data_IF_109308699484
#
_entry.id   IF_109308699484
#
_cell.length_a   1.000
_cell.length_b   1.000
_cell.length_c   1.000
_cell.angle_alpha   90.00
_cell.angle_beta   90.00
_cell.angle_gamma   90.00
#
_symmetry.space_group_name_H-M   'P 1'
#
loop_
_entity.id
_entity.type
_entity.pdbx_description
1 polymer ?
#
# COMPACT_ATOMS: atom_id res chain seq x y z
N UNK A 1 -9.86 1.11 -1.44
CA UNK A 1 -9.13 1.32 -2.21
C UNK A 1 -8.31 0.64 -0.82
N UNK A 2 -7.92 1.23 0.41
CA UNK A 2 -6.86 1.38 1.12
C UNK A 2 -7.47 -0.26 2.07
N UNK A 3 -8.41 -0.74 2.14
CA UNK A 3 -8.09 -1.77 3.31
C UNK A 3 -8.28 -4.02 2.63
N UNK A 4 -8.19 -3.67 1.21
CA UNK A 4 -7.09 -4.99 0.85
C UNK A 4 -5.58 -4.53 1.40
N UNK A 5 -5.28 -3.46 1.79
CA UNK A 5 -3.41 -3.47 2.16
C UNK A 5 -3.73 -3.39 3.54
N UNK A 6 -4.22 -2.72 4.17
CA UNK A 6 -4.47 -2.83 5.57
C UNK A 6 -4.83 -4.15 6.43
N UNK A 7 -5.47 -5.02 5.77
CA UNK A 7 -5.64 -6.39 5.79
C UNK A 7 -4.94 -6.94 5.76
N UNK A 8 -4.10 -7.36 4.82
CA UNK A 8 -2.63 -8.10 4.38
C UNK A 8 -1.70 -7.87 5.55
N UNK A 9 -1.11 -6.08 6.28
CA UNK A 9 -0.05 -5.76 7.05
C UNK A 9 -0.81 -6.21 8.33
N UNK A 10 -1.97 -6.89 8.86
CA UNK A 10 -2.93 -7.01 10.14
C UNK A 10 -2.69 -8.56 10.16
N UNK A 11 -2.96 -9.28 8.77
CA UNK A 11 -2.26 -11.03 9.31
C UNK A 11 -1.16 -10.84 9.11
N UNK A 12 -0.56 -10.18 8.82
CA UNK A 12 0.76 -9.91 8.89
C UNK A 12 1.39 -10.04 10.46
N UNK A 13 1.02 -8.49 11.17
CA UNK A 13 1.15 -8.11 12.85
C UNK A 13 0.04 -7.77 13.11
N UNK A 14 -0.68 -7.93 14.06
CA UNK A 14 -2.17 -7.37 14.89
C UNK A 14 -1.31 -5.80 15.47
N UNK A 15 -0.38 -5.62 16.15
CA UNK A 15 0.47 -4.45 16.44
C UNK A 15 -0.14 -3.15 14.79
N UNK A 16 -0.16 -3.56 13.87
CA UNK A 16 -0.49 -2.31 12.38
C UNK A 16 -1.32 -1.84 12.78
N UNK A 17 -2.51 -2.58 12.89
CA UNK A 17 -3.64 -1.98 13.56
C UNK A 17 -3.92 -0.51 14.30
N UNK A 18 -3.91 -0.44 15.76
CA UNK A 18 -3.78 0.56 16.54
C UNK A 18 -2.47 1.49 16.48
N UNK A 19 -1.17 1.11 15.49
CA UNK A 19 -0.55 2.05 15.11
C UNK A 19 -0.83 2.84 14.05
N UNK A 20 -1.62 2.27 13.11
CA UNK A 20 -2.52 2.73 11.49
C UNK A 20 -3.51 3.74 12.16
N UNK A 21 -4.33 3.56 13.31
CA UNK A 21 -5.24 4.48 13.82
C UNK A 21 -4.86 5.50 14.54
N UNK A 22 -3.32 5.65 15.37
CA UNK A 22 -3.04 6.92 15.46
C UNK A 22 -2.18 7.65 14.69
N UNK A 23 -1.95 6.73 13.42
CA UNK A 23 -0.90 7.88 12.38
C UNK A 23 -2.76 8.67 11.59
N UNK A 24 -3.20 8.29 11.06
CA UNK A 24 -4.69 8.53 10.74
C UNK A 24 -5.06 9.84 11.26
N UNK A 25 -5.27 9.42 12.78
CA UNK A 25 -5.27 10.35 13.70
C UNK A 25 -4.95 11.86 13.30
N UNK A 26 -3.23 11.49 13.86
CA UNK A 26 -2.47 12.40 13.71
C UNK A 26 -2.17 13.09 11.69
N UNK A 27 -2.08 12.23 11.01
CA UNK A 27 -2.63 12.69 9.60
C UNK A 27 -3.57 13.89 9.68
N UNK A 28 -4.68 13.75 9.72
CA UNK A 28 -6.19 13.98 9.38
C UNK A 28 -5.70 15.04 10.61
N UNK A 29 -5.58 15.63 11.82
CA UNK A 29 -5.24 16.63 12.53
C UNK A 29 -4.02 17.79 11.97
N UNK A 30 -3.22 16.75 11.05
CA UNK A 30 -1.87 18.10 10.88
C UNK A 30 -2.80 18.54 9.72
N UNK A 31 -3.89 17.81 8.88
CA UNK A 31 -4.15 18.17 7.89
C UNK A 31 -5.41 19.83 7.99
N UNK A 32 -6.36 19.11 9.08
CA UNK A 32 -6.87 20.10 9.94
C UNK A 32 -6.16 21.62 10.02
N UNK A 33 -4.84 21.10 10.99
CA UNK A 33 -3.96 22.37 10.93
C UNK A 33 -4.03 23.40 9.86
N UNK A 34 -3.48 22.26 8.87
CA UNK A 34 -2.56 22.85 7.30
C UNK A 34 -4.31 24.13 6.48
N UNK A 35 -5.22 23.46 6.86
CA UNK A 35 -6.21 23.62 6.12
C UNK A 35 -6.87 25.16 6.68
N UNK A 36 -6.38 25.30 8.39
CA UNK A 36 -6.69 26.01 9.34
C UNK A 36 -6.26 27.77 8.86
N UNK A 37 -4.69 27.45 8.59
CA UNK A 37 -3.47 27.96 8.29
C UNK A 37 -2.99 28.54 7.18
N UNK A 38 -3.49 27.56 5.93
CA UNK A 38 -2.63 27.54 4.67
C UNK A 38 -4.13 27.48 4.06
N UNK A 39 -4.49 28.39 2.55
CA UNK A 39 -4.83 28.17 1.64
C UNK A 39 -5.14 26.78 0.65
N UNK A 40 -4.60 25.78 1.42
CA UNK A 40 -4.25 24.59 0.49
C UNK A 40 -5.78 23.71 0.07
N UNK A 41 -6.03 23.30 -0.81
CA UNK A 41 -6.97 22.89 -1.43
C UNK A 41 -6.78 22.35 -2.52
N UNK A 42 -8.35 21.23 -2.57
CA UNK A 42 -8.23 20.26 -3.82
C UNK A 42 -7.07 19.39 -3.57
N UNK A 43 -6.03 19.16 -4.71
CA UNK A 43 -4.93 18.04 -4.77
C UNK A 43 -3.85 18.77 -3.95
N UNK A 44 -3.49 19.66 -3.74
CA UNK A 44 -2.65 19.81 -3.02
C UNK A 44 -2.75 19.83 -1.52
N UNK A 45 -4.05 19.29 -0.96
CA UNK A 45 -4.73 19.12 0.22
C UNK A 45 -4.46 17.44 -0.06
N UNK A 46 -4.01 16.42 -1.04
CA UNK A 46 -3.85 15.40 -0.87
C UNK A 46 -2.63 15.02 -0.55
N UNK A 47 -1.56 16.15 -1.55
CA UNK A 47 -0.23 15.87 -1.35
C UNK A 47 0.55 16.17 -0.07
N UNK A 48 -0.29 16.79 0.53
CA UNK A 48 0.50 17.71 2.21
C UNK A 48 -0.50 16.51 2.85
N UNK A 49 -1.32 16.11 2.83
CA UNK A 49 -1.45 15.13 3.80
C UNK A 49 -1.15 13.63 3.63
N UNK A 50 -0.81 12.86 2.40
CA UNK A 50 0.25 12.31 1.92
C UNK A 50 1.54 12.36 2.85
N UNK A 51 2.20 13.80 2.91
CA UNK A 51 3.49 13.76 3.21
C UNK A 51 3.54 13.98 4.66
N UNK A 52 2.19 14.21 5.00
CA UNK A 52 2.03 14.25 6.66
C UNK A 52 1.70 13.25 7.54
N UNK A 53 0.62 12.09 6.80
CA UNK A 53 0.47 10.80 6.99
C UNK A 53 2.35 10.02 7.44
N UNK A 54 3.00 10.60 6.23
CA UNK A 54 4.69 9.87 6.17
C UNK A 54 5.63 10.61 7.07
N UNK A 55 5.55 11.42 7.74
CA UNK A 55 6.75 12.45 8.12
C UNK A 55 6.43 11.89 9.81
N UNK A 56 4.92 12.26 10.41
CA UNK A 56 4.90 12.45 11.64
C UNK A 56 5.46 10.89 11.64
N UNK A 57 4.93 9.66 11.68
CA UNK A 57 5.42 8.54 11.98
C UNK A 57 6.82 8.37 12.19
N UNK A 58 7.28 8.73 11.32
CA UNK A 58 8.90 8.38 11.10
C UNK A 58 9.42 9.64 12.36
N UNK A 59 8.92 10.83 12.71
CA UNK A 59 9.10 11.38 13.48
C UNK A 59 8.90 11.12 14.91
N UNK A 60 7.78 10.62 15.13
CA UNK A 60 7.01 9.72 16.29
C UNK A 60 8.26 8.68 17.09
N UNK A 61 8.47 8.14 15.67
CA UNK A 61 9.57 6.74 15.96
C UNK A 61 11.42 7.70 16.21
N UNK A 62 11.34 8.29 15.66
CA UNK A 62 12.84 8.77 15.85
C UNK A 62 12.80 9.66 17.86
N UNK A 63 11.35 10.11 18.12
CA UNK A 63 11.32 10.33 19.31
C UNK A 63 11.36 9.40 20.65
N UNK A 64 10.54 8.18 19.88
CA UNK A 64 10.70 6.60 20.77
C UNK A 64 12.06 6.33 21.17
N UNK A 65 12.97 6.27 19.73
CA UNK A 65 14.28 5.72 19.80
C UNK A 65 14.93 6.30 20.64
N UNK A 66 15.03 7.77 21.60
CA UNK A 66 15.36 8.12 22.26
C UNK A 66 15.49 7.99 23.71
N UNK A 67 14.28 6.81 23.89
CA UNK A 67 13.70 6.07 25.17
C UNK A 67 14.01 4.94 25.30
N UNK A 68 14.95 4.30 24.25
CA UNK A 68 15.61 3.28 24.30
C UNK A 68 14.76 1.86 23.78
N UNK A 69 13.55 2.38 22.98
CA UNK A 69 12.83 1.71 22.06
C UNK A 69 13.43 1.12 20.40
N UNK A 70 14.13 -0.38 20.78
CA UNK A 70 14.41 -0.84 19.59
C UNK A 70 13.30 -0.82 18.20
N UNK A 71 12.82 -0.13 17.49
CA UNK A 71 12.04 -0.46 16.33
C UNK A 71 12.60 -0.31 15.00
N UNK A 72 13.46 -1.24 15.07
CA UNK A 72 14.12 -1.80 13.87
C UNK A 72 12.51 -2.74 13.01
N UNK A 73 11.71 -3.38 13.83
CA UNK A 73 10.04 -4.37 13.47
C UNK A 73 9.09 -3.56 12.63
N UNK A 74 8.85 -1.83 12.87
CA UNK A 74 7.61 -1.13 13.13
C UNK A 74 8.07 -0.71 11.67
N UNK A 75 7.57 -1.42 10.57
CA UNK A 75 7.25 -1.22 8.86
C UNK A 75 6.25 -0.33 8.50
N UNK A 76 7.08 0.72 9.05
CA UNK A 76 5.95 2.36 7.97
C UNK A 76 5.95 2.56 6.59
N UNK A 77 6.08 1.30 6.08
CA UNK A 77 6.22 1.97 4.65
C UNK A 77 4.63 2.24 4.22
N UNK A 78 3.75 1.74 5.18
CA UNK A 78 2.22 2.84 5.28
C UNK A 78 2.32 4.16 5.74
N UNK A 79 3.06 4.86 5.49
CA UNK A 79 3.32 5.96 6.13
C UNK A 79 2.33 7.37 5.25
N UNK A 80 2.18 6.49 3.83
CA UNK A 80 1.01 7.23 2.59
C UNK A 80 -0.42 6.86 3.27
N UNK A 81 -0.62 5.57 3.39
CA UNK A 81 -1.78 4.97 4.02
C UNK A 81 -2.58 5.88 4.63
N UNK A 82 -1.98 6.00 5.88
CA UNK A 82 -2.52 6.84 7.03
C UNK A 82 -2.81 8.29 6.23
N UNK A 83 -2.24 8.67 5.66
CA UNK A 83 -2.33 10.08 5.02
C UNK A 83 -3.07 10.23 4.24
N UNK A 84 -3.66 8.88 2.85
CA UNK A 84 -4.60 8.89 2.43
C UNK A 84 -5.80 8.37 2.91
N UNK A 85 -5.94 7.92 3.51
CA UNK A 85 -7.18 7.58 4.72
C UNK A 85 -7.32 8.66 5.46
N UNK A 86 -6.63 9.56 5.60
CA UNK A 86 -7.05 10.75 6.19
C UNK A 86 -7.91 11.90 5.54
N UNK A 87 -7.23 12.05 4.22
CA UNK A 87 -7.41 12.40 3.17
C UNK A 87 -9.06 11.88 2.69
N UNK A 88 -8.89 10.58 2.53
CA UNK A 88 -10.16 10.18 2.07
C UNK A 88 -11.17 10.16 3.49
N UNK A 89 -11.34 10.27 4.40
CA UNK A 89 -12.29 11.02 5.82
C UNK A 89 -12.62 12.16 5.41
N UNK A 90 -11.59 13.31 5.24
CA UNK A 90 -12.08 14.83 5.13
C UNK A 90 -13.05 15.15 4.11
N UNK A 91 -12.93 14.11 2.86
CA UNK A 91 -13.39 14.29 1.63
C UNK A 91 -15.17 13.56 2.33
N UNK A 92 -15.24 13.13 3.02
CA UNK A 92 -17.16 12.33 3.00
C UNK A 92 -17.58 13.61 3.75
N UNK A 93 -18.95 14.15 3.13
CA UNK A 93 -19.88 14.58 3.76
C UNK A 93 -20.31 14.46 4.98
N UNK A 94 -20.65 14.89 6.01
CA UNK A 94 -21.00 14.13 7.34
C UNK A 94 -21.88 13.35 7.61
N UNK A 95 -23.12 13.51 6.35
CA UNK A 95 -24.35 12.90 6.43
C UNK A 95 -23.93 11.95 6.22
N UNK A 96 -22.76 10.98 5.59
CA UNK A 96 -22.13 9.71 4.92
C UNK A 96 -21.16 8.73 5.89
N UNK A 97 -21.15 9.86 6.68
CA UNK A 97 -19.31 9.45 7.67
C UNK A 97 -19.70 8.05 8.03
N UNK A 98 -20.99 8.11 9.05
CA UNK A 98 -20.89 6.95 9.99
C UNK A 98 -21.56 5.61 8.80
N UNK A 99 -22.18 5.44 7.57
CA UNK A 99 -22.09 4.70 6.46
C UNK A 99 -21.06 4.10 5.99
N UNK A 100 -20.40 5.28 5.54
CA UNK A 100 -19.14 4.71 4.99
C UNK A 100 -17.98 4.26 6.12
N UNK A 101 -18.17 4.54 7.08
CA UNK A 101 -16.83 4.05 7.82
C UNK A 101 -17.96 2.53 8.53
N UNK A 102 -18.81 2.52 8.27
CA UNK A 102 -19.47 0.74 8.54
C UNK A 102 -19.48 -0.10 7.32
N UNK A 103 -19.76 0.60 6.52
CA UNK A 103 -19.42 -0.39 5.16
C UNK A 103 -17.76 -0.66 5.04
N UNK A 104 -16.87 0.39 5.23
CA UNK A 104 -15.70 -0.06 5.22
C UNK A 104 -15.34 -1.14 5.97
N UNK A 105 -15.49 -0.97 7.87
CA UNK A 105 -15.26 -2.07 8.94
C UNK A 105 -15.75 -3.43 7.99
N UNK A 106 -17.06 -3.52 7.29
CA UNK A 106 -17.31 -4.57 6.99
C UNK A 106 -16.78 -5.05 6.36
N UNK A 107 -16.25 -4.21 4.74
CA UNK A 107 -15.16 -4.90 3.85
C UNK A 107 -14.42 -5.69 4.70
N UNK A 108 -13.50 -4.63 5.28
CA UNK A 108 -12.25 -4.89 6.24
C UNK A 108 -12.53 -6.22 7.09
N UNK A 109 -13.19 -6.45 7.66
CA UNK A 109 -13.49 -7.81 8.40
C UNK A 109 -13.78 -8.74 7.04
N UNK A 110 -15.17 -8.86 6.00
CA UNK A 110 -15.20 -10.02 5.52
C UNK A 110 -13.57 -10.35 4.62
N UNK A 111 -12.38 -9.38 4.36
CA UNK A 111 -10.91 -9.50 4.07
C UNK A 111 -10.47 -10.30 4.89
N UNK A 112 -10.39 -10.17 6.20
CA UNK A 112 -9.89 -11.20 7.16
C UNK A 112 -10.67 -12.08 7.30
N UNK A 113 -12.01 -12.57 7.42
CA UNK A 113 -12.61 -13.61 7.45
C UNK A 113 -12.42 -14.64 6.01
N UNK A 114 -11.94 -13.66 5.09
CA UNK A 114 -11.41 -14.38 3.41
C UNK A 114 -9.93 -14.90 3.91
N UNK A 115 -8.53 -13.90 4.14
CA UNK A 115 -7.56 -14.79 4.33
C UNK A 115 -7.37 -15.47 5.54
N UNK A 116 -8.31 -15.45 6.48
CA UNK A 116 -8.48 -16.22 7.79
C UNK A 116 -8.78 -17.90 7.21
N UNK A 117 -10.04 -18.25 6.31
CA UNK A 117 -10.45 -19.48 5.23
C UNK A 117 -8.90 -19.78 4.58
N UNK A 118 -8.41 -18.53 3.93
CA UNK A 118 -7.75 -19.00 2.97
C UNK A 118 -6.08 -20.04 3.31
N UNK A 119 -6.18 -19.13 4.37
CA UNK A 119 -4.70 -19.08 5.12
C UNK A 119 -4.66 -20.86 6.22
N UNK A 120 -4.58 -22.24 5.19
CA UNK A 120 -4.96 -23.10 5.81
C UNK A 120 -3.35 -24.01 5.51
N UNK A 121 -3.01 -25.01 6.06
CA UNK A 121 -1.94 -25.86 5.92
C UNK A 121 -1.93 -26.57 4.51
N UNK A 122 -3.36 -27.07 3.97
CA UNK A 122 -3.17 -27.75 2.71
C UNK A 122 -3.17 -27.14 2.05
N UNK A 123 -3.35 -26.11 2.27
CA UNK A 123 -3.36 -24.80 0.77
C UNK A 123 -1.72 -24.07 0.77
N UNK A 124 -1.08 -24.68 1.86
CA UNK A 124 0.26 -23.98 2.33
C UNK A 124 1.36 -24.86 1.10
N UNK A 125 1.01 -26.17 1.69
CA UNK A 125 1.65 -27.34 0.89
C UNK A 125 1.35 -27.25 -0.66
N UNK A 126 0.09 -27.26 -1.44
CA UNK A 126 -0.10 -26.70 -2.32
C UNK A 126 0.43 -26.08 -3.49
N UNK A 127 0.30 -24.60 -2.35
CA UNK A 127 0.75 -23.25 -3.08
C UNK A 127 1.55 -22.20 -2.59
N UNK A 128 2.29 -22.54 -1.31
CA UNK A 128 2.93 -22.14 -0.57
C UNK A 128 4.04 -21.75 -1.10
N UNK A 129 4.57 -22.55 -1.44
CA UNK A 129 5.93 -22.54 -2.21
C UNK A 129 5.94 -21.72 -4.20
N UNK A 130 5.00 -21.40 -4.56
CA UNK A 130 4.77 -21.28 -6.07
C UNK A 130 4.45 -19.79 -5.88
N UNK A 131 4.47 -19.12 -4.77
CA UNK A 131 4.25 -17.93 -4.78
C UNK A 131 5.08 -17.10 -3.09
N UNK A 132 5.82 -15.95 -3.75
CA UNK A 132 6.58 -15.04 -2.72
C UNK A 132 5.59 -15.26 -1.02
N UNK A 133 6.49 -16.44 -0.10
CA UNK A 133 5.13 -16.32 1.28
C UNK A 133 5.22 -15.35 2.49
N UNK A 134 4.61 -14.39 2.12
CA UNK A 134 4.86 -13.71 2.90
C UNK A 134 3.32 -13.60 3.44
N UNK A 135 2.00 -14.05 3.56
CA UNK A 135 1.43 -14.43 4.63
C UNK A 135 1.65 -16.22 4.77
N UNK A 136 2.35 -16.80 4.39
CA UNK A 136 2.50 -18.40 4.80
C UNK A 136 3.74 -18.13 5.45
N UNK A 137 4.68 -16.80 5.85
CA UNK A 137 6.07 -17.00 6.45
C UNK A 137 6.09 -16.93 7.62
N UNK A 138 7.18 -17.24 8.40
CA UNK A 138 7.36 -17.80 9.77
C UNK A 138 6.89 -16.16 10.64
N UNK A 139 7.41 -14.88 9.76
CA UNK A 139 6.81 -14.00 10.40
C UNK A 139 5.50 -13.21 10.12
N UNK A 140 4.78 -14.25 9.88
CA UNK A 140 2.87 -13.43 9.90
C UNK A 140 2.45 -14.07 10.77
N UNK A 141 2.14 -13.25 12.05
CA UNK A 141 1.46 -13.84 12.66
C UNK A 141 0.32 -14.83 12.51
N UNK A 142 -0.53 -14.74 11.60
CA UNK A 142 -1.36 -15.45 11.34
C UNK A 142 -1.17 -16.84 10.78
N UNK A 143 -0.12 -16.94 10.48
CA UNK A 143 0.17 -18.42 9.89
C UNK A 143 1.33 -18.91 11.24
N UNK A 144 1.78 -18.18 11.97
CA UNK A 144 2.61 -19.14 13.23
C UNK A 144 1.07 -19.48 13.88
N UNK A 145 0.11 -18.63 14.25
CA UNK A 145 -1.36 -19.31 14.66
C UNK A 145 -1.81 -20.26 14.22
N UNK A 146 -2.06 -20.49 12.77
CA UNK A 146 -2.84 -21.44 12.22
C UNK A 146 -1.76 -22.91 11.85
N UNK A 147 -0.22 -22.31 12.58
CA UNK A 147 0.91 -23.37 12.04
C UNK A 147 0.90 -23.70 10.40
N UNK A 148 0.61 -22.87 9.78
CA UNK A 148 0.28 -23.19 8.30
C UNK A 148 2.14 -22.59 7.73
N UNK A 149 2.68 -21.46 8.68
CA UNK A 149 4.03 -21.34 8.23
C UNK A 149 4.87 -22.49 7.52
N UNK A 150 5.13 -21.86 6.18
CA UNK A 150 6.26 -22.46 5.47
C UNK A 150 7.84 -21.74 5.89
N UNK A 151 8.67 -22.85 5.81
CA UNK A 151 9.88 -22.26 5.97
C UNK A 151 10.97 -22.04 4.81
N UNK A 152 10.56 -20.51 4.43
CA UNK A 152 11.29 -19.68 3.33
C UNK A 152 10.85 -18.23 3.82
N UNK A 153 12.10 -17.49 3.82
CA UNK A 153 12.29 -16.92 4.85
C UNK A 153 12.31 -15.56 3.24
N UNK A 154 11.52 -14.39 3.39
CA UNK A 154 11.38 -13.35 2.38
C UNK A 154 12.51 -12.76 2.00
N UNK A 155 12.54 -12.80 0.75
CA UNK A 155 13.97 -11.81 0.70
C UNK A 155 14.06 -10.48 1.35
N UNK A 156 15.63 -10.69 1.66
CA UNK A 156 15.89 -9.12 2.34
C UNK A 156 15.80 -8.15 1.37
N UNK A 157 15.52 -7.14 1.61
CA UNK A 157 14.98 -5.79 0.98
C UNK A 157 16.65 -5.19 0.17
N UNK A 158 17.05 -4.68 -0.66
CA UNK A 158 18.31 -4.09 -0.86
C UNK A 158 18.21 -2.56 -0.21
N UNK A 159 17.63 -1.98 -0.39
CA UNK A 159 17.14 -0.58 0.17
C UNK A 159 16.87 -0.41 1.51
N UNK A 160 17.59 0.47 2.63
CA UNK A 160 17.43 0.29 3.79
C UNK A 160 16.19 1.11 3.84
N UNK A 161 15.25 1.14 4.78
CA UNK A 161 14.31 1.74 4.78
C UNK A 161 13.61 3.18 5.13
N UNK A 162 14.92 4.29 5.56
CA UNK A 162 14.78 5.18 5.67
C UNK A 162 15.16 6.02 4.28
N UNK A 163 16.11 5.23 3.74
CA UNK A 163 16.03 5.25 2.00
C UNK A 163 14.93 5.40 0.97
N UNK A 164 14.42 4.38 1.36
CA UNK A 164 12.74 3.95 1.01
C UNK A 164 12.09 5.34 1.23
N UNK A 165 11.95 5.57 2.46
CA UNK A 165 11.38 6.97 3.19
C UNK A 165 11.81 8.27 2.58
N UNK A 166 12.93 8.07 2.29
CA UNK A 166 13.22 9.40 1.52
C UNK A 166 13.16 9.37 0.13
N UNK A 167 13.36 8.38 -0.22
CA UNK A 167 12.91 8.55 -1.89
C UNK A 167 11.12 8.59 -2.14
N UNK A 168 10.16 7.87 -1.03
CA UNK A 168 8.88 8.22 -1.39
C UNK A 168 8.76 10.24 -0.76
N UNK A 169 9.00 10.52 -0.32
CA UNK A 169 9.14 12.48 -0.05
C UNK A 169 9.41 12.82 -1.01
N UNK A 170 10.95 12.51 -1.41
CA UNK A 170 11.31 13.22 -2.66
C UNK A 170 10.36 12.92 -4.11
N UNK A 171 10.11 11.79 -4.38
CA UNK A 171 9.22 11.27 -5.60
C UNK A 171 7.88 12.27 -5.72
N UNK A 172 7.02 12.48 -4.36
CA UNK A 172 5.89 12.76 -4.20
C UNK A 172 6.19 14.25 -4.71
N UNK A 173 7.34 14.88 -3.86
CA UNK A 173 7.76 16.08 -3.87
C UNK A 173 8.25 16.76 -5.47
N UNK A 174 8.88 16.28 -6.03
CA UNK A 174 9.68 16.20 -7.55
C UNK A 174 8.36 15.66 -8.19
N UNK A 175 7.38 14.88 -8.03
CA UNK A 175 5.99 14.64 -8.95
C UNK A 175 4.86 15.95 -9.03
N UNK A 176 5.24 16.51 -7.59
CA UNK A 176 4.07 17.65 -7.73
C UNK A 176 4.86 19.03 -8.18
N UNK A 177 6.42 18.78 -8.27
CA UNK A 177 7.23 20.02 -8.59
C UNK A 177 6.39 19.91 -10.48
N UNK A 178 7.12 18.97 -10.93
CA UNK A 178 7.00 19.01 -12.12
C UNK A 178 5.36 19.09 -12.92
N UNK A 179 4.22 18.73 -11.81
CA UNK A 179 3.14 19.03 -12.04
C UNK A 179 2.39 20.39 -11.95
N UNK A 180 3.09 20.98 -11.23
CA UNK A 180 3.16 22.64 -11.34
C UNK A 180 3.41 23.42 -12.41
N UNK A 181 4.48 23.31 -12.60
CA UNK A 181 5.45 23.56 -14.26
C UNK A 181 5.29 23.70 -15.06
N UNK A 182 4.70 21.58 -15.57
CA UNK A 182 4.36 21.12 -16.80
C UNK A 182 2.70 21.53 -16.85
N UNK A 183 1.99 21.51 -15.97
CA UNK A 183 0.62 21.06 -16.22
C UNK A 183 0.16 19.71 -16.39
N UNK A 184 0.91 18.91 -16.12
CA UNK A 184 0.45 17.56 -16.68
C UNK A 184 0.05 16.97 -15.05
N UNK A 185 -1.12 16.32 -15.67
CA UNK A 185 -1.96 15.28 -14.84
C UNK A 185 -1.51 13.76 -14.74
N UNK A 186 -0.33 13.79 -13.88
CA UNK A 186 0.33 12.83 -13.73
C UNK A 186 -0.05 11.84 -12.38
N UNK A 187 -0.39 10.40 -11.89
CA UNK A 187 -0.76 9.70 -10.84
C UNK A 187 0.27 9.98 -9.55
N UNK A 188 0.57 10.83 -9.04
CA UNK A 188 1.48 11.61 -8.00
C UNK A 188 1.79 10.10 -7.30
N UNK A 189 1.14 9.02 -6.64
CA UNK A 189 1.04 8.34 -5.63
C UNK A 189 1.66 7.25 -6.08
N UNK A 190 1.24 6.99 -7.92
CA UNK A 190 1.95 5.55 -8.96
C UNK A 190 3.44 6.07 -9.12
N UNK A 191 3.79 7.22 -9.48
CA UNK A 191 5.12 7.18 -9.84
C UNK A 191 6.07 7.12 -8.49
N UNK A 192 5.92 7.48 -7.70
CA UNK A 192 6.81 7.29 -6.38
C UNK A 192 6.71 5.98 -6.04
N UNK A 193 5.27 5.19 -6.12
CA UNK A 193 6.00 3.71 -6.05
C UNK A 193 6.40 2.89 -7.12
N UNK A 194 6.25 3.10 -8.22
CA UNK A 194 7.10 3.05 -9.24
C UNK A 194 8.40 3.07 -9.42
N UNK A 195 8.53 4.16 -9.32
CA UNK A 195 10.11 4.65 -8.79
C UNK A 195 11.20 3.52 -8.04
N UNK A 196 10.49 3.42 -6.38
CA UNK A 196 11.14 2.50 -5.53
C UNK A 196 10.85 1.39 -6.22
N UNK A 197 9.94 0.52 -6.50
CA UNK A 197 9.98 -0.60 -7.18
C UNK A 197 11.30 -1.12 -8.11
N UNK A 198 11.14 -0.09 -9.41
CA UNK A 198 11.58 -0.02 -9.98
C UNK A 198 13.51 -0.26 -9.46
N UNK A 199 13.85 0.37 -8.78
CA UNK A 199 15.17 0.48 -8.08
C UNK A 199 15.58 -1.23 -7.69
N UNK A 200 14.35 -1.51 -6.56
CA UNK A 200 14.56 -2.63 -6.33
C UNK A 200 14.55 -4.17 -7.32
N UNK A 201 14.16 -4.00 -8.18
CA UNK A 201 13.93 -5.24 -9.22
C UNK A 201 13.76 -4.22 -10.74
N UNK A 202 14.68 -4.75 -11.53
CA UNK A 202 14.82 -4.38 -13.08
C UNK A 202 13.68 -4.83 -13.90
N UNK A 203 13.26 -6.36 -13.42
CA UNK A 203 12.00 -6.82 -14.30
C UNK A 203 10.53 -6.32 -13.63
N UNK A 204 10.48 -5.11 -12.66
CA UNK A 204 9.09 -4.50 -12.33
C UNK A 204 8.79 -3.57 -13.22
N UNK A 205 9.68 -2.95 -13.73
CA UNK A 205 9.25 -1.59 -14.79
C UNK A 205 8.58 -2.45 -16.06
N UNK A 206 9.55 -3.57 -16.59
CA UNK A 206 9.06 -4.52 -17.59
C UNK A 206 7.60 -4.54 -17.09
N UNK A 207 7.36 -4.77 -16.22
CA UNK A 207 6.43 -5.91 -15.84
C UNK A 207 5.03 -4.64 -15.78
N UNK A 208 5.14 -3.59 -15.14
CA UNK A 208 4.30 -2.41 -15.37
C UNK A 208 3.95 -1.96 -16.42
N UNK A 209 4.88 -2.10 -17.44
CA UNK A 209 4.93 -1.22 -18.53
C UNK A 209 3.55 -2.45 -19.46
N UNK A 210 4.11 -4.02 -19.51
CA UNK A 210 3.22 -4.67 -20.38
C UNK A 210 1.89 -4.77 -19.64
N UNK A 211 1.57 -4.33 -17.98
CA UNK A 211 0.68 -4.79 -17.53
C UNK A 211 -0.61 -3.48 -17.59
N UNK A 212 0.35 -2.50 -17.67
CA UNK A 212 0.03 -1.07 -18.51
C UNK A 212 -1.09 -1.13 -19.55
N UNK A 213 -0.54 -1.59 -20.94
CA UNK A 213 -0.82 -1.81 -21.93
C UNK A 213 -1.52 -2.74 -22.17
N UNK A 214 -2.14 -3.85 -21.52
CA UNK A 214 -2.48 -4.94 -21.64
C UNK A 214 -4.26 -4.70 -20.69
N UNK A 215 -3.80 -3.49 -19.84
CA UNK A 215 -4.82 -3.13 -18.84
C UNK A 215 -5.42 -2.03 -19.92
N UNK A 216 -4.63 -1.40 -20.43
CA UNK A 216 -5.27 -0.49 -21.20
C UNK A 216 -6.30 -0.88 -22.85
N UNK A 217 -5.76 -1.90 -22.98
CA UNK A 217 -5.96 -2.73 -24.28
C UNK A 217 -7.19 -3.29 -23.75
N UNK A 218 -7.22 -3.96 -22.63
CA UNK A 218 -8.48 -5.10 -22.10
C UNK A 218 -10.04 -3.70 -21.29
N UNK A 219 -9.47 -2.42 -21.52
CA UNK A 219 -10.13 -1.38 -20.92
C UNK A 219 -10.96 -0.95 -22.33
N UNK A 220 -9.95 -0.85 -23.46
CA UNK A 220 -10.22 -0.03 -24.35
C UNK A 220 -11.09 -1.07 -25.17
N UNK A 221 -11.07 -2.05 -25.45
CA UNK A 221 -11.76 -3.28 -25.75
C UNK A 221 -12.94 -3.48 -24.84
N UNK A 222 -13.36 -3.43 -23.81
CA UNK A 222 -14.66 -3.55 -23.09
C UNK A 222 -15.31 -2.37 -23.23
N UNK A 223 -14.94 -1.67 -23.10
CA UNK A 223 -15.26 0.14 -23.15
C UNK A 223 -15.67 1.16 -24.64
N UNK A 224 -15.13 0.23 -25.52
CA UNK A 224 -15.67 0.67 -27.18
C UNK A 224 -17.05 -0.44 -27.32
N UNK A 225 -17.70 -1.16 -26.73
CA UNK A 225 -19.01 -1.72 -27.01
C UNK A 225 -19.68 -1.39 -25.80
N UNK A 226 -19.06 -1.56 -24.76
CA UNK A 226 -20.60 -0.92 -23.43
C UNK A 226 -20.81 0.54 -22.95
N UNK A 227 -19.71 1.56 -23.60
CA UNK A 227 -20.15 2.67 -22.85
C UNK A 227 -20.20 3.19 -21.99
N UNK A 228 -19.65 2.40 -20.92
CA UNK A 228 -18.57 2.80 -19.12
C UNK A 228 -18.25 3.33 -18.95
N UNK A 229 -18.56 5.00 -18.77
CA UNK A 229 -17.36 5.64 -18.30
C UNK A 229 -17.40 5.67 -16.47
N UNK A 230 -16.72 6.88 -16.25
CA UNK A 230 -16.42 6.99 -14.80
C UNK A 230 -16.26 5.89 -13.48
N UNK A 231 -16.58 5.77 -12.59
CA UNK A 231 -16.55 4.50 -11.79
C UNK A 231 -16.50 3.09 -11.92
N UNK A 232 -17.28 2.81 -12.68
CA UNK A 232 -17.36 1.63 -12.91
C UNK A 232 -15.87 1.14 -14.03
N UNK A 233 -15.58 1.98 -14.92
CA UNK A 233 -14.71 1.60 -16.10
C UNK A 233 -12.80 1.64 -14.75
N UNK A 234 -12.97 2.42 -13.70
CA UNK A 234 -11.52 2.22 -12.60
C UNK A 234 -12.16 0.92 -12.60
N UNK A 235 -13.23 0.75 -11.87
CA UNK A 235 -13.28 -1.08 -10.95
C UNK A 235 -12.89 -1.92 -12.17
N UNK A 236 -13.45 -1.38 -13.52
CA UNK A 236 -13.27 -3.03 -14.59
C UNK A 236 -11.65 -3.09 -14.70
N UNK A 237 -11.25 -1.69 -14.74
CA UNK A 237 -9.56 -1.79 -15.32
C UNK A 237 -8.68 -2.42 -13.91
N UNK A 238 -9.30 -2.08 -12.85
CA UNK A 238 -8.56 -2.98 -11.83
C UNK A 238 -8.40 -4.27 -11.54
N UNK A 239 -9.78 -4.66 -11.80
CA UNK A 239 -10.01 -6.39 -12.41
C UNK A 239 -9.05 -6.79 -13.23
N UNK A 240 -9.47 -6.24 -14.22
CA UNK A 240 -8.80 -6.77 -15.68
C UNK A 240 -6.65 -6.82 -15.49
N UNK A 241 -6.21 -5.16 -14.43
CA UNK A 241 -5.22 -5.79 -14.17
C UNK A 241 -4.63 -6.38 -13.36
N UNK A 242 -5.33 -6.58 -12.60
CA UNK A 242 -5.45 -8.18 -11.18
C UNK A 242 -4.99 -9.45 -11.81
N UNK A 243 -6.05 -9.64 -13.06
CA UNK A 243 -6.01 -10.64 -13.34
C UNK A 243 -5.26 -10.86 -13.87
N UNK A 244 -4.52 -9.86 -15.15
CA UNK A 244 -3.45 -10.31 -15.90
C UNK A 244 -2.01 -9.78 -15.44
N UNK A 245 -2.18 -9.64 -13.99
CA UNK A 245 -0.97 -9.70 -12.92
C UNK A 245 -0.06 -10.71 -12.75
N UNK A 246 -1.28 -12.01 -12.52
CA UNK A 246 -1.20 -12.94 -11.95
C UNK A 246 -0.21 -14.14 -13.02
N UNK A 247 -0.38 -14.61 -14.44
CA UNK A 247 0.19 -14.71 -15.27
C UNK A 247 1.43 -14.56 -15.56
N UNK A 248 1.70 -12.84 -15.90
CA UNK A 248 2.60 -11.95 -15.87
C UNK A 248 3.88 -12.27 -14.81
N UNK A 249 3.65 -12.36 -13.37
CA UNK A 249 4.42 -12.87 -12.25
C UNK A 249 5.00 -14.14 -13.11
N UNK A 250 4.27 -14.93 -13.67
CA UNK A 250 5.22 -16.59 -14.03
C UNK A 250 5.85 -16.48 -14.98
N UNK A 251 6.19 -15.18 -15.66
CA UNK A 251 6.77 -14.75 -16.91
C UNK A 251 7.95 -13.93 -16.67
N UNK A 252 7.62 -13.31 -15.82
CA UNK A 252 8.49 -11.83 -15.32
C UNK A 252 9.16 -12.21 -13.65
N UNK A 253 10.49 -13.13 -14.19
CA UNK A 253 10.98 -13.16 -12.43
C UNK A 253 11.33 -12.35 -11.39
N UNK A 254 9.59 -11.95 -11.23
CA UNK A 254 9.72 -10.74 -9.75
C UNK A 254 10.09 -12.11 -8.47
N UNK A 255 11.37 -11.69 -8.41
CA UNK A 255 11.13 -12.01 -7.09
C UNK A 255 10.90 -11.17 -5.94
N UNK A 256 10.77 -10.14 -5.87
CA UNK A 256 11.07 -8.84 -4.79
C UNK A 256 9.47 -8.00 -4.55
N UNK A 257 8.74 -8.04 -4.90
CA UNK A 257 7.40 -7.31 -5.35
C UNK A 257 6.83 -7.37 -4.38
N UNK A 258 6.70 -7.51 -3.34
CA UNK A 258 6.07 -7.24 -2.09
C UNK A 258 7.21 -7.58 -1.09
N UNK A 259 8.39 -8.39 -1.29
CA UNK A 259 9.05 -8.02 0.00
C UNK A 259 10.32 -7.24 0.11
N UNK A 260 9.90 -6.02 -0.25
CA UNK A 260 10.51 -4.56 -0.20
C UNK A 260 9.96 -4.29 0.96
N UNK A 261 8.40 -4.32 1.05
CA UNK A 261 7.62 -3.90 2.10
C UNK A 261 7.87 -4.56 3.45
N UNK A 262 7.71 -6.40 3.01
CA UNK A 262 7.27 -7.27 3.82
C UNK A 262 8.75 -8.21 4.06
N UNK A 263 9.70 -8.08 3.86
CA UNK A 263 11.29 -8.98 4.55
C UNK A 263 11.56 -8.47 5.36
N UNK A 264 11.53 -9.28 6.19
CA UNK A 264 12.47 -9.23 7.90
C UNK A 264 13.52 -9.85 7.94
N UNK A 265 14.75 -9.31 8.16
CA UNK A 265 16.10 -10.02 8.51
C UNK A 265 15.82 -10.36 10.16
N UNK A 266 15.47 -11.82 10.75
CA UNK A 266 15.90 -12.18 12.01
C UNK A 266 17.57 -12.66 12.11
N UNK A 267 18.04 -11.84 11.72
CA UNK A 267 19.52 -11.74 12.47
C UNK A 267 19.88 -11.79 14.17
N UNK A 268 19.30 -13.02 14.79
CA UNK A 268 19.95 -13.22 15.81
C UNK A 268 20.76 -14.32 15.93
#
# INVERSE_FOLDING_TARGET
>A
MLFPVLAIYICKNFLMLPLFIVDVIIAYMGLLYLQRNTMIYGRNELVATLLMGSVFPVLGLFSLKGIGYDFTDVVFFGSILPGLAAYSYSRIKPQYRVANILTSIGIFLGLIAAAWVLINPFIAETIGSLTPPILFSPTSDIALLKQAAVDVHPASSIMNRFSAFILIIVSLAFSEIVRQSYGIRVGVVSMAILAIFSLENKWFLMLYFFNLIASFIGITMIQKPTLLYGRNLIGLGTSVSLALTLPFVFIFPVSRGLSVFFGFDRRS
#
